data_IF_940282350231
#
_entry.id   IF_940282350231
#
_cell.length_a   1.000
_cell.length_b   1.000
_cell.length_c   1.000
_cell.angle_alpha   90.00
_cell.angle_beta   90.00
_cell.angle_gamma   90.00
#
_symmetry.space_group_name_H-M   'P 1'
#
loop_
_entity.id
_entity.type
_entity.pdbx_description
1 polymer ?
#
# COMPACT_ATOMS: atom_id res chain seq x y z
N UNK A 1 18.81 14.19 8.54
CA UNK A 1 18.78 14.23 10.13
C UNK A 1 17.39 14.05 10.58
N UNK A 2 16.89 13.28 11.44
CA UNK A 2 15.69 13.01 11.68
C UNK A 2 15.06 13.03 13.14
N UNK A 3 13.85 13.88 13.47
CA UNK A 3 13.76 14.02 14.76
C UNK A 3 13.03 12.84 15.64
N UNK A 4 13.80 12.34 16.43
CA UNK A 4 12.90 11.15 16.91
C UNK A 4 11.44 11.62 17.74
N UNK A 5 11.11 13.16 18.39
CA UNK A 5 9.89 13.52 18.81
C UNK A 5 9.07 13.27 17.75
N UNK A 6 8.92 13.39 16.41
CA UNK A 6 8.12 13.07 14.97
C UNK A 6 7.80 11.81 14.84
N UNK A 7 8.79 10.40 14.82
CA UNK A 7 8.91 9.71 14.69
C UNK A 7 7.73 8.75 15.97
N UNK A 8 8.19 8.97 16.78
CA UNK A 8 7.70 8.76 18.05
C UNK A 8 6.39 9.04 18.37
N UNK A 9 5.68 10.02 18.20
CA UNK A 9 4.58 10.89 18.04
C UNK A 9 3.42 10.23 17.09
N UNK A 10 3.59 9.44 16.20
CA UNK A 10 3.14 8.92 15.32
C UNK A 10 3.07 7.57 14.88
N UNK A 11 4.29 6.62 15.62
CA UNK A 11 4.47 5.34 15.34
C UNK A 11 4.86 4.62 17.04
N UNK A 12 3.72 3.75 16.78
CA UNK A 12 3.71 2.80 18.34
C UNK A 12 5.56 1.76 18.12
N UNK A 13 5.81 1.58 17.03
CA UNK A 13 7.11 1.17 16.68
C UNK A 13 8.34 1.42 16.96
N UNK A 14 8.53 3.48 16.55
CA UNK A 14 9.30 3.63 16.87
C UNK A 14 10.35 4.09 18.68
N UNK A 15 9.10 4.24 19.58
CA UNK A 15 9.28 4.42 21.19
C UNK A 15 9.77 3.32 21.15
N UNK A 16 8.99 1.84 21.02
CA UNK A 16 9.85 0.67 21.63
C UNK A 16 11.19 0.04 21.40
N UNK A 17 11.79 0.70 19.77
CA UNK A 17 12.63 0.54 19.00
C UNK A 17 14.12 1.24 19.97
N UNK A 18 13.33 2.72 20.27
CA UNK A 18 14.45 3.68 21.09
C UNK A 18 14.67 3.39 22.29
N UNK A 19 13.64 2.90 23.22
CA UNK A 19 13.46 2.17 24.56
C UNK A 19 13.41 1.36 25.71
N UNK A 20 13.60 0.27 24.20
CA UNK A 20 13.94 -1.28 24.48
C UNK A 20 15.37 -1.68 25.28
N UNK A 21 15.40 -2.83 25.70
CA UNK A 21 16.92 -3.17 25.74
C UNK A 21 17.62 -3.91 24.54
N UNK A 22 17.46 -3.34 23.46
CA UNK A 22 17.71 -3.15 22.34
C UNK A 22 19.18 -2.52 22.21
N UNK A 23 20.07 -3.09 21.07
CA UNK A 23 21.44 -2.71 20.44
C UNK A 23 21.00 -0.92 20.22
N UNK A 24 20.01 -0.76 19.44
CA UNK A 24 19.44 0.70 19.00
C UNK A 24 19.34 1.26 20.21
N UNK A 25 18.77 1.20 21.27
CA UNK A 25 18.69 2.10 22.48
C UNK A 25 19.81 2.64 22.78
N UNK A 26 20.90 1.91 22.94
CA UNK A 26 22.23 2.79 23.18
C UNK A 26 23.23 3.60 22.06
N UNK A 27 22.36 3.56 21.32
CA UNK A 27 23.11 4.23 19.56
C UNK A 27 21.95 5.25 19.21
N UNK A 28 22.89 6.51 19.01
CA UNK A 28 22.31 7.60 18.35
C UNK A 28 21.18 7.39 17.18
N UNK A 29 21.83 5.95 16.35
CA UNK A 29 21.54 5.30 15.19
C UNK A 29 20.43 4.57 15.34
N UNK A 30 19.43 4.53 14.39
CA UNK A 30 17.95 3.10 14.03
C UNK A 30 18.59 2.66 12.86
N UNK A 31 18.86 1.63 12.40
CA UNK A 31 19.25 1.15 11.01
C UNK A 31 17.66 0.51 10.74
N UNK A 32 17.50 0.40 9.67
CA UNK A 32 15.32 -0.10 8.75
C UNK A 32 16.27 -1.10 7.66
N UNK A 33 16.62 -1.90 7.98
CA UNK A 33 17.11 -3.29 7.34
C UNK A 33 15.91 -3.60 6.36
N UNK A 34 16.27 -4.12 4.98
CA UNK A 34 15.40 -4.76 4.27
C UNK A 34 14.22 -3.73 3.92
N UNK A 35 14.45 -2.85 4.15
CA UNK A 35 12.99 -2.15 3.49
C UNK A 35 13.99 -1.30 1.81
N UNK A 36 12.78 -0.92 0.98
CA UNK A 36 12.97 -0.05 0.03
C UNK A 36 13.41 1.56 0.66
N UNK A 37 14.28 2.01 0.06
CA UNK A 37 14.59 3.17 0.36
C UNK A 37 13.43 4.36 0.41
N UNK A 38 12.67 4.26 -1.29
CA UNK A 38 11.73 5.61 -1.54
C UNK A 38 10.72 4.94 -0.74
N UNK A 39 9.97 4.04 -0.41
CA UNK A 39 9.18 3.78 0.86
C UNK A 39 9.37 4.25 2.13
N UNK A 40 10.69 4.22 2.30
CA UNK A 40 11.15 4.83 3.91
C UNK A 40 11.34 6.28 3.61
N UNK A 41 12.02 6.66 2.59
CA UNK A 41 11.72 8.62 2.22
C UNK A 41 10.17 8.93 2.13
N UNK A 42 9.06 7.87 1.89
CA UNK A 42 7.90 8.62 1.60
C UNK A 42 6.88 8.31 3.08
N UNK A 43 7.52 7.03 3.97
CA UNK A 43 7.00 7.70 5.48
C UNK A 43 7.73 8.15 6.07
N UNK A 44 9.36 9.24 5.77
CA UNK A 44 9.40 9.84 7.27
C UNK A 44 9.16 11.30 6.30
N UNK A 45 9.05 11.46 5.14
CA UNK A 45 7.86 12.36 4.40
C UNK A 45 6.65 13.07 5.16
N UNK A 46 6.10 12.00 4.96
CA UNK A 46 4.30 11.54 6.27
C UNK A 46 4.64 12.17 7.30
N UNK A 47 5.67 11.11 7.77
CA UNK A 47 5.85 12.11 9.77
C UNK A 47 5.74 13.38 9.71
N UNK A 48 6.56 13.82 8.62
CA UNK A 48 7.03 15.45 8.59
C UNK A 48 6.04 16.51 8.36
N UNK A 49 5.39 16.23 6.82
CA UNK A 49 4.30 16.71 6.26
C UNK A 49 2.88 16.57 6.16
N UNK A 50 2.78 15.41 6.71
CA UNK A 50 1.03 14.71 6.31
C UNK A 50 0.72 14.00 4.92
N UNK A 51 1.80 13.89 4.33
CA UNK A 51 1.91 13.49 2.82
C UNK A 51 2.86 13.20 2.42
N UNK A 52 3.55 12.77 1.19
CA UNK A 52 4.46 12.19 0.44
C UNK A 52 4.25 12.26 -1.05
N UNK A 53 5.43 12.58 -1.91
CA UNK A 53 5.47 12.45 -3.29
C UNK A 53 5.79 11.39 -4.10
N UNK A 54 4.99 11.20 -4.95
CA UNK A 54 4.42 9.85 -5.61
C UNK A 54 5.16 10.22 -7.53
N UNK A 55 6.27 11.33 -7.54
CA UNK A 55 6.33 11.43 -8.69
C UNK A 55 7.18 10.40 -9.42
N UNK A 56 6.39 10.37 -11.14
CA UNK A 56 7.31 9.19 -11.42
C UNK A 56 9.06 8.98 -11.94
N UNK A 57 9.46 10.64 -12.29
CA UNK A 57 10.84 10.98 -11.49
C UNK A 57 11.72 10.28 -10.88
N UNK A 58 10.90 10.73 -8.95
CA UNK A 58 11.37 10.20 -8.26
C UNK A 58 11.23 8.92 -7.77
N UNK A 59 10.18 8.03 -8.09
CA UNK A 59 9.78 6.75 -7.60
C UNK A 59 9.84 5.76 -8.86
N UNK A 60 10.36 4.37 -8.45
CA UNK A 60 10.76 3.56 -9.46
C UNK A 60 9.58 2.42 -9.79
N UNK A 61 8.66 2.59 -8.75
CA UNK A 61 7.06 1.84 -8.98
C UNK A 61 6.04 2.68 -9.86
N UNK A 62 5.16 2.16 -10.12
CA UNK A 62 3.85 2.94 -10.55
C UNK A 62 2.99 3.22 -9.10
N UNK A 63 2.47 4.52 -9.38
CA UNK A 63 1.67 5.24 -8.35
C UNK A 63 1.01 4.29 -6.95
N UNK A 64 -0.09 3.54 -8.48
CA UNK A 64 -0.45 2.50 -7.33
C UNK A 64 0.02 1.20 -6.47
N UNK A 65 0.94 0.96 -7.15
CA UNK A 65 2.14 -0.47 -6.62
C UNK A 65 2.76 0.44 -5.56
N UNK A 66 3.37 1.74 -5.83
CA UNK A 66 3.64 2.70 -4.48
C UNK A 66 3.00 3.08 -3.40
N UNK A 67 1.80 2.72 -3.56
CA UNK A 67 1.04 3.50 -2.56
C UNK A 67 0.69 1.94 -1.59
N UNK A 68 1.01 0.42 -2.13
CA UNK A 68 0.64 -0.53 -1.82
C UNK A 68 1.49 -0.93 -0.81
N UNK A 69 3.10 -0.89 -1.03
CA UNK A 69 4.26 -0.91 -0.23
C UNK A 69 4.41 -0.10 0.60
N UNK A 70 4.12 1.34 0.51
CA UNK A 70 3.99 2.35 1.04
C UNK A 70 3.24 2.32 2.22
N UNK A 71 1.86 1.30 2.14
CA UNK A 71 0.60 1.00 3.50
C UNK A 71 1.48 -0.48 4.19
N UNK A 72 2.63 -1.13 3.20
CA UNK A 72 3.10 -2.34 4.21
C UNK A 72 4.37 -1.60 4.86
N UNK A 73 4.85 -0.63 4.57
CA UNK A 73 5.88 0.34 5.49
C UNK A 73 4.82 0.90 6.86
N UNK A 74 4.32 1.56 6.59
CA UNK A 74 3.16 1.92 7.27
C UNK A 74 2.64 0.80 8.49
N UNK A 75 2.41 -0.42 7.86
CA UNK A 75 1.82 -1.42 8.56
C UNK A 75 3.34 -2.02 9.45
N UNK A 76 4.51 -2.24 8.93
CA UNK A 76 5.53 -2.64 9.71
C UNK A 76 6.20 -1.78 10.47
N UNK A 77 5.84 -0.53 10.35
CA UNK A 77 5.90 0.46 11.72
C UNK A 77 5.24 1.07 12.50
N UNK A 78 3.95 0.87 12.43
CA UNK A 78 2.83 0.54 13.28
C UNK A 78 2.50 2.29 13.21
N UNK A 79 2.51 3.08 12.07
CA UNK A 79 1.89 4.20 11.62
C UNK A 79 0.75 3.91 10.98
N UNK A 80 -0.38 3.94 11.64
CA UNK A 80 -2.20 3.86 11.05
C UNK A 80 -2.36 4.89 10.77
N UNK A 81 -1.79 6.36 10.53
CA UNK A 81 -2.38 7.49 9.84
C UNK A 81 -1.84 7.21 8.45
N UNK A 82 -0.41 6.96 8.46
CA UNK A 82 -0.03 6.74 7.35
C UNK A 82 -0.34 5.67 5.86
N UNK A 83 -1.20 4.41 6.84
CA UNK A 83 -1.52 3.49 6.17
C UNK A 83 -3.09 3.65 5.24
N UNK A 84 -4.20 4.77 6.18
CA UNK A 84 -5.32 5.38 5.96
C UNK A 84 -4.71 6.48 4.38
N UNK A 85 -3.84 7.17 4.60
CA UNK A 85 -3.12 8.23 3.96
C UNK A 85 -2.92 7.19 2.49
N UNK A 86 -1.80 6.33 2.25
CA UNK A 86 -1.64 5.53 1.32
C UNK A 86 -2.74 4.88 0.78
N UNK A 87 -3.88 4.27 1.44
CA UNK A 87 -5.39 3.81 1.14
C UNK A 87 -5.87 4.69 0.36
N UNK A 88 -5.88 6.21 0.15
CA UNK A 88 -6.66 7.11 0.19
C UNK A 88 -6.05 7.52 -1.75
N UNK A 89 -5.31 7.48 -1.26
CA UNK A 89 -3.67 7.51 -2.65
C UNK A 89 -3.88 6.39 -3.79
N UNK A 90 -4.72 5.18 -3.38
CA UNK A 90 -4.55 4.29 -3.69
C UNK A 90 -5.87 4.14 -4.76
N UNK A 91 -7.17 5.05 -3.75
CA UNK A 91 -8.41 4.56 -4.40
C UNK A 91 -8.17 5.92 -5.15
N UNK A 92 -7.44 7.07 -4.99
CA UNK A 92 -7.47 8.07 -5.94
C UNK A 92 -7.29 7.86 -7.14
N UNK A 93 -6.39 7.15 -7.28
CA UNK A 93 -5.63 6.81 -8.96
C UNK A 93 -7.15 5.88 -9.49
N UNK A 94 -7.75 4.97 -8.76
CA UNK A 94 -8.89 4.08 -8.94
C UNK A 94 -9.95 5.32 -9.54
N UNK A 95 -10.54 6.20 -9.63
CA UNK A 95 -11.24 6.98 -10.30
C UNK A 95 -10.76 8.37 -10.85
N UNK A 96 -9.45 8.51 -10.35
CA UNK A 96 -8.80 9.86 -12.12
C UNK A 96 -8.75 8.86 -13.18
N UNK A 97 -9.08 9.53 -14.22
CA UNK A 97 -9.24 8.84 -15.13
C UNK A 97 -7.14 9.54 -15.79
N UNK A 98 -6.96 7.84 -15.87
CA UNK A 98 -5.32 8.06 -16.13
C UNK A 98 -5.90 6.81 -17.27
N UNK A 99 -4.46 6.71 -18.11
CA UNK A 99 -4.43 6.36 -19.58
C UNK A 99 -4.60 4.75 -19.21
N UNK A 100 -5.59 4.83 -19.84
CA UNK A 100 -6.49 3.37 -19.92
C UNK A 100 -5.68 1.86 -20.27
N UNK A 101 -4.68 1.91 -20.05
CA UNK A 101 -3.25 0.74 -20.63
C UNK A 101 -2.94 0.41 -19.13
N UNK A 102 -2.51 1.43 -19.16
CA UNK A 102 -1.64 0.79 -17.36
C UNK A 102 -2.54 0.65 -16.55
N UNK A 103 -3.65 0.84 -16.30
CA UNK A 103 -4.46 0.86 -15.13
C UNK A 103 -4.87 -0.97 -14.61
N UNK A 104 -5.38 -1.23 -15.55
CA UNK A 104 -5.31 -2.91 -15.24
C UNK A 104 -4.29 -3.73 -14.75
N UNK A 105 -3.26 -3.71 -15.48
CA UNK A 105 -1.77 -3.92 -15.13
C UNK A 105 -1.57 -3.06 -13.53
N UNK A 106 -1.43 -2.26 -13.43
CA UNK A 106 -1.37 -1.70 -12.21
C UNK A 106 -2.16 -2.12 -10.91
N UNK A 107 -3.51 -2.36 -11.60
CA UNK A 107 -4.46 -2.85 -10.47
C UNK A 107 -3.96 -4.29 -9.96
N UNK A 108 -3.98 -4.87 -11.01
CA UNK A 108 -3.29 -6.77 -11.05
C UNK A 108 -2.29 -6.75 -9.88
N UNK A 109 -0.89 -5.84 -10.54
CA UNK A 109 -0.16 -5.75 -9.58
C UNK A 109 -0.06 -5.38 -7.71
N UNK A 110 -0.87 -4.73 -7.99
CA UNK A 110 -1.79 -3.98 -6.28
C UNK A 110 -2.07 -5.07 -6.08
N UNK A 111 -3.17 -5.96 -6.35
CA UNK A 111 -4.07 -7.19 -5.81
C UNK A 111 -2.58 -8.44 -5.45
N UNK A 112 -2.21 -8.40 -5.94
CA UNK A 112 -1.32 -9.50 -5.86
C UNK A 112 -0.01 -8.86 -4.43
N UNK A 113 0.21 -7.69 -4.80
CA UNK A 113 1.00 -7.40 -4.10
C UNK A 113 0.28 -7.22 -2.09
N UNK A 114 -0.62 -6.58 -2.09
CA UNK A 114 -1.55 -6.32 -0.94
C UNK A 114 -2.05 -8.08 -0.18
N UNK A 115 -2.10 -9.05 -0.73
CA UNK A 115 -1.95 -10.13 -0.02
C UNK A 115 -0.41 -10.80 0.10
N UNK A 116 0.32 -10.65 -0.70
CA UNK A 116 1.61 -11.18 -0.31
C UNK A 116 2.35 -10.19 0.58
N UNK A 117 2.10 -8.88 0.61
CA UNK A 117 3.19 -8.40 1.24
C UNK A 117 2.61 -7.28 2.48
N UNK A 118 1.44 -7.53 2.93
CA UNK A 118 0.57 -7.18 3.75
C UNK A 118 -0.01 -8.10 4.99
N UNK A 119 -0.34 -7.99 5.78
CA UNK A 119 -1.28 -8.77 7.22
C UNK A 119 -2.64 -7.79 6.99
N UNK A 120 -3.00 -6.70 6.72
CA UNK A 120 -3.94 -6.08 6.90
C UNK A 120 -5.09 -6.32 7.35
N UNK A 121 -4.59 -6.38 8.91
CA UNK A 121 -5.85 -7.19 9.68
C UNK A 121 -7.22 -6.32 9.61
N UNK A 122 -6.99 -5.16 9.63
CA UNK A 122 -8.16 -4.05 9.87
C UNK A 122 -9.05 -4.34 8.08
N UNK A 123 -8.20 -4.79 7.46
CA UNK A 123 -8.94 -4.70 5.80
C UNK A 123 -8.96 -3.55 5.18
N UNK A 124 -8.24 -2.88 5.48
CA UNK A 124 -8.12 -1.37 4.52
C UNK A 124 -7.96 -0.92 3.72
N UNK A 125 -6.29 -1.91 3.10
CA UNK A 125 -6.17 -1.50 2.01
C UNK A 125 -6.65 -2.56 0.48
N UNK A 126 -7.02 -4.18 1.73
CA UNK A 126 -7.58 -4.89 0.87
C UNK A 126 -9.09 -4.57 0.15
N UNK A 127 -9.61 -4.40 1.37
CA UNK A 127 -11.01 -3.63 0.90
C UNK A 127 -11.29 -2.98 -0.05
N UNK A 128 -10.34 -1.75 0.18
CA UNK A 128 -10.56 -0.71 -1.06
C UNK A 128 -10.34 -1.65 -2.42
N UNK A 129 -9.50 -2.28 -2.73
CA UNK A 129 -9.13 -3.41 -3.91
C UNK A 129 -10.49 -4.05 -4.29
N UNK A 130 -11.29 -4.62 -3.16
CA UNK A 130 -12.20 -5.72 -3.20
C UNK A 130 -13.16 -4.77 -4.05
N UNK A 131 -13.55 -3.77 -3.19
CA UNK A 131 -14.72 -2.48 -3.27
C UNK A 131 -14.94 -2.06 -4.85
N UNK A 132 -13.52 -1.76 -5.29
CA UNK A 132 -13.20 -1.37 -6.77
C UNK A 132 -13.44 -2.45 -7.40
N UNK A 133 -13.13 -3.37 -7.43
CA UNK A 133 -13.63 -4.25 -8.55
C UNK A 133 -14.66 -5.04 -8.30
N UNK A 134 -15.46 -4.78 -7.46
CA UNK A 134 -17.01 -5.50 -7.01
C UNK A 134 -17.51 -4.44 -7.79
N UNK A 135 -16.96 -2.97 -7.96
CA UNK A 135 -18.14 -2.25 -8.03
C UNK A 135 -17.97 -2.19 -9.98
N UNK A 136 -17.18 -2.80 -10.28
CA UNK A 136 -16.48 -2.72 -12.06
C UNK A 136 -16.57 -4.29 -12.35
N UNK A 137 -17.47 -5.31 -11.30
CA UNK A 137 -17.36 -6.86 -11.93
C UNK A 137 -18.37 -6.81 -12.99
N UNK A 138 -19.19 -6.67 -13.58
CA UNK A 138 -19.31 -6.76 -15.14
C UNK A 138 -18.36 -6.46 -15.86
N UNK A 139 -17.85 -5.13 -15.79
CA UNK A 139 -16.91 -5.01 -16.88
C UNK A 139 -15.82 -5.39 -16.89
N UNK A 140 -15.26 -6.23 -15.68
CA UNK A 140 -14.31 -6.92 -15.42
C UNK A 140 -14.24 -8.18 -16.29
N UNK A 141 -15.34 -8.76 -15.41
CA UNK A 141 -15.50 -10.22 -15.77
C UNK A 141 -16.43 -10.78 -16.66
N UNK A 142 -17.08 -9.99 -16.94
CA UNK A 142 -17.94 -10.38 -17.80
C UNK A 142 -17.84 -10.28 -19.26
N UNK A 143 -16.93 -9.20 -19.76
CA UNK A 143 -16.21 -9.02 -20.92
C UNK A 143 -15.52 -9.79 -20.92
N UNK A 144 -15.05 -10.28 -22.38
CA UNK A 144 -14.50 -11.47 -22.77
C UNK A 144 -12.71 -10.48 -23.84
N UNK A 145 -12.89 -9.08 -23.14
CA UNK A 145 -11.87 -7.99 -24.13
C UNK A 145 -10.49 -8.39 -23.00
N UNK A 146 -9.42 -8.26 -24.00
CA UNK A 146 -8.09 -8.54 -23.59
C UNK A 146 -7.71 -7.33 -22.35
N UNK A 147 -8.17 -6.53 -22.11
CA UNK A 147 -8.07 -5.09 -21.42
C UNK A 147 -7.55 -5.78 -20.26
N UNK A 148 -9.24 -5.77 -19.19
CA UNK A 148 -8.86 -6.44 -17.87
C UNK A 148 -8.36 -8.00 -17.65
N UNK A 149 -7.59 -8.49 -18.77
CA UNK A 149 -7.13 -9.72 -18.50
C UNK A 149 -6.40 -9.82 -17.53
N UNK A 150 -5.37 -9.34 -16.89
CA UNK A 150 -4.35 -8.58 -16.13
C UNK A 150 -4.97 -9.16 -14.88
N UNK A 151 -6.23 -8.53 -14.85
CA UNK A 151 -6.99 -8.73 -13.22
C UNK A 151 -7.52 -9.57 -12.86
N UNK A 152 -8.25 -10.82 -13.86
CA UNK A 152 -8.62 -11.70 -13.94
C UNK A 152 -7.58 -12.75 -14.06
N UNK A 153 -6.62 -12.53 -14.36
CA UNK A 153 -5.47 -13.18 -13.78
C UNK A 153 -4.60 -13.30 -12.31
N UNK A 154 -4.81 -12.01 -11.87
CA UNK A 154 -4.83 -11.73 -10.66
C UNK A 154 -5.78 -12.51 -9.59
N UNK A 155 -6.99 -12.48 -9.99
CA UNK A 155 -7.93 -13.17 -9.18
C UNK A 155 -7.79 -14.71 -9.09
N UNK A 156 -7.48 -15.22 -10.04
CA UNK A 156 -7.40 -16.58 -10.48
C UNK A 156 -6.30 -17.12 -9.47
N UNK A 157 -4.78 -15.96 -9.21
CA UNK A 157 -3.79 -16.59 -8.66
C UNK A 157 -3.70 -16.51 -7.31
N UNK A 158 -4.75 -15.44 -6.84
CA UNK A 158 -5.24 -14.63 -5.41
C UNK A 158 -6.66 -15.53 -4.91
N UNK A 159 -6.88 -16.75 -4.11
CA UNK A 159 -8.18 -16.90 -4.14
C UNK A 159 -9.08 -16.52 -3.15
N UNK A 160 -7.80 -15.74 -2.16
CA UNK A 160 -8.41 -14.99 -0.88
C UNK A 160 -9.21 -13.72 -1.58
N UNK A 161 -8.62 -13.08 -2.26
CA UNK A 161 -9.27 -12.01 -3.34
C UNK A 161 -10.26 -12.40 -3.96
N UNK A 162 -10.46 -13.40 -4.87
CA UNK A 162 -11.73 -13.38 -5.60
C UNK A 162 -12.78 -14.33 -4.74
N UNK A 163 -12.85 -14.61 -3.56
CA UNK A 163 -13.77 -15.19 -2.31
C UNK A 163 -14.14 -14.00 -1.96
N UNK A 164 -13.41 -12.98 -1.37
CA UNK A 164 -14.06 -11.69 -0.97
C UNK A 164 -14.72 -11.05 -1.65
N UNK A 165 -14.42 -10.43 -3.32
CA UNK A 165 -14.99 -10.39 -4.40
C UNK A 165 -16.47 -10.75 -4.61
N UNK A 166 -16.91 -11.91 -4.56
CA UNK A 166 -17.91 -13.07 -4.22
C UNK A 166 -18.49 -12.73 -3.48
N UNK A 167 -18.20 -12.42 -2.23
CA UNK A 167 -18.84 -12.00 -0.81
C UNK A 167 -19.78 -10.70 -0.99
N UNK A 168 -18.95 -9.57 -1.44
CA UNK A 168 -19.34 -8.37 -1.93
C UNK A 168 -20.76 -8.08 -2.72
N UNK A 169 -20.58 -8.95 -4.22
CA UNK A 169 -21.21 -8.89 -5.38
C UNK A 169 -22.21 -10.22 -5.47
N UNK A 170 -22.60 -10.52 -4.19
CA UNK A 170 -23.69 -11.87 -3.91
C UNK A 170 -24.82 -11.19 -3.36
#
# INVERSE_FOLDING_TARGET
>A
MVHRVVLVSLSDWFPRACTGNFVESSSDKVELYDDDPDHIAAMLDFCYHSSYTEDPEVVSSSPILFSVFTFAIAEKYLIAPLQTYATDRLSYYFFTPCDSHIWPTGMASAITAAYSCTSDQDNILRGALVDYVATYYEEIFDTSGPAFQPIRDAARSTPEFAAEVLEVTA
#
